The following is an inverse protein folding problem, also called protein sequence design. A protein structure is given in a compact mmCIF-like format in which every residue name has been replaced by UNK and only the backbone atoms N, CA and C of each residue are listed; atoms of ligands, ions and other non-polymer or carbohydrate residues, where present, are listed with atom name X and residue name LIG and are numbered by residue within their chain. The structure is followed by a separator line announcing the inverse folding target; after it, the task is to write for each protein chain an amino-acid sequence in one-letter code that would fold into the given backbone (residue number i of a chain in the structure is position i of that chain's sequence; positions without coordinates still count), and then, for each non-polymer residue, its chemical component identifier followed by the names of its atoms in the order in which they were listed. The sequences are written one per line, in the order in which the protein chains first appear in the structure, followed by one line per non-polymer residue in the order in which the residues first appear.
data_IF_484533708095
#
_entry.id   IF_484533708095
#
_cell.length_a   1.000
_cell.length_b   1.000
_cell.length_c   1.000
_cell.angle_alpha   90.00
_cell.angle_beta   90.00
_cell.angle_gamma   90.00
#
_symmetry.space_group_name_H-M   'P 1'
#
loop_
_entity.id
_entity.type
_entity.pdbx_description
1 polymer ?
#
# COMPACT_ATOMS: atom_id res chain seq x y z
N UNK A 1 57.43 29.12 11.14
CA UNK A 1 56.41 28.75 10.30
C UNK A 1 55.95 27.20 10.58
N UNK A 2 56.46 26.07 11.22
CA UNK A 2 56.41 24.82 10.78
C UNK A 2 55.31 24.41 12.09
N UNK A 3 54.99 24.78 13.08
CA UNK A 3 54.23 24.50 14.53
C UNK A 3 52.81 24.98 14.03
N UNK A 4 52.48 25.87 13.47
CA UNK A 4 51.30 26.55 13.32
C UNK A 4 50.48 25.63 12.29
N UNK A 5 51.54 24.94 10.76
CA UNK A 5 50.55 24.53 10.03
C UNK A 5 49.87 22.71 10.59
N UNK A 6 50.61 22.50 11.34
CA UNK A 6 49.76 21.04 12.27
C UNK A 6 48.49 21.65 13.04
N UNK A 7 48.37 23.01 13.67
CA UNK A 7 47.01 23.07 13.91
C UNK A 7 46.16 23.72 13.08
N UNK A 8 46.64 24.40 12.22
CA UNK A 8 45.44 24.50 11.11
C UNK A 8 45.11 23.11 10.44
N UNK A 9 46.09 22.38 9.85
CA UNK A 9 45.29 20.77 9.21
C UNK A 9 44.47 20.08 10.05
N UNK A 10 44.98 19.98 11.89
CA UNK A 10 44.22 19.80 12.44
C UNK A 10 42.58 20.46 12.52
N UNK A 11 42.77 21.71 12.73
CA UNK A 11 41.09 22.44 12.37
C UNK A 11 40.43 22.17 11.36
N UNK A 12 41.22 22.32 10.63
CA UNK A 12 40.92 22.13 8.94
C UNK A 12 40.02 20.80 8.84
N UNK A 13 40.66 19.57 9.21
CA UNK A 13 40.11 18.21 9.40
C UNK A 13 38.85 18.44 10.28
N UNK A 14 38.90 18.93 11.86
CA UNK A 14 37.66 18.97 12.81
C UNK A 14 36.70 19.87 11.90
N UNK A 15 37.36 20.99 11.15
CA UNK A 15 35.77 22.02 10.49
C UNK A 15 35.25 20.68 9.29
N UNK A 16 35.94 20.00 8.77
CA UNK A 16 35.17 19.47 7.83
C UNK A 16 34.79 17.94 7.82
N UNK A 17 35.36 17.59 9.15
CA UNK A 17 34.50 15.96 10.00
C UNK A 17 32.98 16.88 10.21
N UNK A 18 32.86 18.28 10.96
CA UNK A 18 31.45 18.78 11.47
C UNK A 18 30.48 19.07 10.43
N UNK A 19 31.03 19.45 9.21
CA UNK A 19 29.91 19.16 7.67
C UNK A 19 29.81 17.76 7.51
N UNK A 20 30.07 16.89 7.54
CA UNK A 20 29.56 15.62 6.80
C UNK A 20 28.64 14.54 6.98
N UNK A 21 28.16 15.14 8.37
CA UNK A 21 27.39 14.37 8.96
C UNK A 21 25.65 14.99 9.60
N UNK A 22 25.26 16.14 8.43
CA UNK A 22 23.82 16.16 8.53
C UNK A 22 23.59 16.88 7.25
N UNK A 23 23.19 15.70 6.25
CA UNK A 23 22.35 15.84 5.22
C UNK A 23 21.54 14.64 5.28
N UNK A 24 20.53 14.80 5.71
CA UNK A 24 18.87 14.33 6.11
C UNK A 24 18.86 14.06 4.83
N UNK A 25 18.76 12.55 4.03
CA UNK A 25 18.71 12.40 2.58
C UNK A 25 16.64 11.81 3.17
N UNK A 26 16.40 12.80 2.53
CA UNK A 26 14.92 12.60 2.64
C UNK A 26 13.94 12.19 1.75
N UNK A 27 13.67 11.00 1.44
CA UNK A 27 13.33 10.33 0.32
C UNK A 27 12.62 11.05 -0.56
N UNK A 28 12.78 11.64 -2.04
CA UNK A 28 12.12 12.39 -3.01
C UNK A 28 10.59 12.29 -2.57
N UNK A 29 9.45 12.77 -2.69
CA UNK A 29 8.32 12.82 -3.14
C UNK A 29 7.62 11.66 -4.62
N UNK A 30 7.07 10.68 -3.94
CA UNK A 30 6.67 10.16 -5.43
C UNK A 30 6.23 10.70 -6.40
N UNK A 31 7.20 10.76 -7.87
CA UNK A 31 6.65 11.74 -9.21
C UNK A 31 5.05 10.96 -9.52
N UNK A 32 4.82 9.73 -9.36
CA UNK A 32 3.39 9.81 -9.88
C UNK A 32 2.59 10.38 -8.40
N UNK A 33 2.48 10.61 -7.77
CA UNK A 33 1.57 11.56 -6.84
C UNK A 33 1.55 12.63 -7.22
N UNK A 34 2.66 13.15 -7.84
CA UNK A 34 2.78 14.73 -8.33
C UNK A 34 1.94 14.73 -9.72
N UNK A 35 2.16 13.66 -10.37
CA UNK A 35 1.51 13.79 -11.80
C UNK A 35 -0.21 13.78 -11.18
N UNK A 36 -0.38 13.02 -10.40
CA UNK A 36 -1.71 12.19 -9.82
C UNK A 36 -2.33 13.88 -9.30
N UNK A 37 -1.54 14.49 -8.90
CA UNK A 37 -2.22 16.03 -8.32
C UNK A 37 -2.55 16.76 -9.89
N UNK A 38 -1.64 16.96 -10.32
CA UNK A 38 -1.35 17.80 -11.75
C UNK A 38 -2.44 17.49 -12.32
N UNK A 39 -3.36 16.41 -12.78
CA UNK A 39 -3.80 16.04 -13.41
C UNK A 39 -5.35 16.42 -12.65
N UNK A 40 -5.21 15.80 -11.52
CA UNK A 40 -6.81 16.28 -10.73
C UNK A 40 -7.46 17.61 -10.75
N UNK A 41 -5.98 18.64 -11.05
CA UNK A 41 -5.84 19.92 -11.00
C UNK A 41 -6.44 20.23 -12.24
N UNK A 42 -6.35 19.89 -13.37
CA UNK A 42 -7.05 20.00 -15.15
C UNK A 42 -8.25 18.94 -15.02
N UNK A 43 -8.63 18.36 -13.67
CA UNK A 43 -10.12 17.48 -13.73
C UNK A 43 -10.02 16.51 -15.06
N UNK A 44 -8.63 16.39 -15.74
CA UNK A 44 -8.30 15.17 -16.43
C UNK A 44 -8.64 13.54 -15.90
N UNK A 45 -8.96 13.44 -14.56
CA UNK A 45 -9.05 12.29 -13.83
C UNK A 45 -10.54 12.09 -14.59
N UNK A 46 -10.67 10.66 -15.46
CA UNK A 46 -12.07 10.14 -15.21
C UNK A 46 -12.05 8.49 -14.76
N UNK A 47 -13.35 8.50 -14.50
CA UNK A 47 -13.29 6.77 -14.65
C UNK A 47 -12.85 5.90 -15.39
N UNK A 48 -11.43 5.13 -15.23
CA UNK A 48 -11.01 4.55 -16.37
C UNK A 48 -12.16 3.72 -16.95
N UNK A 49 -12.48 4.22 -18.12
CA UNK A 49 -13.33 3.50 -19.44
C UNK A 49 -12.55 3.29 -20.18
N UNK A 50 -11.00 3.12 -20.16
CA UNK A 50 -10.34 2.52 -21.91
C UNK A 50 -8.78 2.16 -20.90
N UNK A 51 -8.15 1.11 -21.69
CA UNK A 51 -6.58 0.75 -20.88
C UNK A 51 -5.97 2.06 -21.31
N UNK A 52 -5.38 2.18 -20.10
CA UNK A 52 -4.63 3.30 -19.84
C UNK A 52 -5.00 4.83 -18.78
N UNK A 53 -6.00 4.35 -18.80
CA UNK A 53 -6.30 5.82 -17.88
C UNK A 53 -6.33 5.09 -16.03
N UNK A 54 -6.03 5.70 -15.13
CA UNK A 54 -6.16 5.75 -13.53
C UNK A 54 -7.37 5.45 -13.04
N UNK A 55 -7.65 4.23 -12.24
CA UNK A 55 -9.26 3.91 -12.05
C UNK A 55 -9.01 4.82 -11.11
N UNK A 56 -10.68 5.18 -10.50
CA UNK A 56 -11.05 6.04 -10.12
C UNK A 56 -11.02 5.80 -8.11
N UNK A 57 -10.36 4.68 -7.93
CA UNK A 57 -10.00 4.03 -6.90
C UNK A 57 -8.00 4.21 -5.97
N UNK A 58 -7.46 4.19 -7.36
CA UNK A 58 -5.77 4.24 -6.72
C UNK A 58 -5.28 5.86 -6.64
N UNK A 59 -4.52 6.11 -5.82
CA UNK A 59 -4.02 7.03 -5.57
C UNK A 59 -2.44 6.58 -5.02
N UNK A 60 -1.54 7.62 -5.88
CA UNK A 60 0.28 7.04 -6.37
C UNK A 60 0.20 6.94 -4.25
N UNK A 61 0.97 6.30 -3.59
CA UNK A 61 1.78 6.07 -2.28
C UNK A 61 2.91 7.46 -2.58
N UNK A 62 2.98 8.46 -1.50
CA UNK A 62 3.54 9.73 -1.17
C UNK A 62 4.98 9.31 -1.53
N UNK A 63 5.28 8.15 -1.14
CA UNK A 63 7.14 7.95 -1.11
C UNK A 63 7.32 6.28 -1.74
N UNK A 64 8.01 6.43 -2.97
CA UNK A 64 8.18 5.31 -3.63
C UNK A 64 9.48 4.54 -2.85
N UNK A 65 8.80 3.44 -1.74
CA UNK A 65 10.00 2.65 -1.16
C UNK A 65 10.82 2.12 -2.48
N UNK A 66 12.57 1.93 -2.03
CA UNK A 66 13.08 1.32 -3.31
C UNK A 66 12.98 -0.15 -3.27
N UNK A 67 12.51 -0.86 -4.15
CA UNK A 67 11.89 -2.30 -4.20
C UNK A 67 12.79 -3.29 -3.72
N UNK A 68 12.41 -3.35 -2.63
CA UNK A 68 13.56 -4.01 -1.78
C UNK A 68 12.59 -5.67 -1.56
N UNK A 69 11.41 -5.66 -2.27
CA UNK A 69 11.01 -6.93 -2.71
C UNK A 69 11.13 -7.82 -3.86
N UNK A 70 11.92 -7.17 -4.46
CA UNK A 70 12.81 -8.13 -5.67
C UNK A 70 13.64 -9.09 -5.71
N UNK A 71 14.41 -9.37 -3.95
CA UNK A 71 14.64 -10.78 -3.55
C UNK A 71 13.47 -11.59 -4.43
N UNK A 72 14.26 -11.97 -4.91
CA UNK A 72 13.34 -14.08 -5.06
C UNK A 72 13.55 -14.54 -3.38
N UNK A 73 12.29 -14.39 -2.76
CA UNK A 73 12.10 -15.72 -1.87
C UNK A 73 12.97 -16.44 -2.73
N UNK A 74 13.28 -17.11 -2.80
CA UNK A 74 14.04 -18.68 -3.17
C UNK A 74 13.43 -19.76 -2.35
N UNK A 75 11.84 -19.25 -3.12
CA UNK A 75 10.70 -20.56 -2.62
C UNK A 75 11.24 -21.33 -3.30
N UNK A 76 11.49 -22.85 -2.32
CA UNK A 76 11.81 -24.01 -2.65
C UNK A 76 10.55 -24.55 -3.52
N UNK A 77 9.39 -23.97 -3.96
CA UNK A 77 8.58 -23.98 -4.90
C UNK A 77 8.84 -23.79 -6.29
N UNK A 78 9.84 -23.13 -6.43
CA UNK A 78 10.40 -23.13 -7.72
C UNK A 78 10.74 -24.58 -8.78
N UNK A 79 11.58 -25.31 -7.61
CA UNK A 79 12.04 -26.58 -7.72
C UNK A 79 10.97 -27.82 -8.26
N UNK A 80 9.64 -27.78 -7.77
CA UNK A 80 8.89 -28.42 -7.78
C UNK A 80 7.58 -28.59 -8.93
N UNK A 81 8.02 -27.24 -9.73
CA UNK A 81 7.42 -26.68 -10.69
C UNK A 81 5.48 -25.92 -10.57
N UNK A 82 5.13 -24.98 -11.39
CA UNK A 82 3.85 -24.69 -11.17
C UNK A 82 2.88 -25.44 -11.92
N UNK A 83 1.61 -25.74 -11.47
CA UNK A 83 0.83 -26.18 -12.03
C UNK A 83 0.29 -25.41 -13.54
N UNK A 84 0.34 -26.01 -14.92
CA UNK A 84 -0.58 -25.14 -16.28
C UNK A 84 -1.47 -24.13 -15.61
N UNK A 85 -2.62 -24.41 -14.73
CA UNK A 85 -3.89 -23.91 -14.12
C UNK A 85 -4.03 -24.12 -12.39
N UNK A 86 -4.04 -23.07 -11.93
CA UNK A 86 -4.36 -22.52 -10.58
C UNK A 86 -5.76 -21.82 -10.55
N UNK A 87 -6.44 -22.35 -9.42
CA UNK A 87 -7.78 -21.71 -9.15
C UNK A 87 -8.05 -21.72 -7.81
N UNK A 88 -7.83 -20.80 -6.57
CA UNK A 88 -8.38 -21.11 -6.01
C UNK A 88 -10.35 -20.51 -5.13
N UNK A 89 -10.83 -20.81 -6.84
CA UNK A 89 -12.33 -20.83 -6.31
C UNK A 89 -12.60 -22.47 -6.49
N UNK A 90 -11.80 -23.70 -7.37
CA UNK A 90 -11.81 -25.01 -7.34
C UNK A 90 -11.19 -25.88 -5.52
N UNK A 91 -10.63 -24.61 -5.31
CA UNK A 91 -10.21 -25.19 -3.90
C UNK A 91 -11.50 -24.94 -2.49
N UNK A 92 -12.63 -24.08 -3.04
CA UNK A 92 -13.06 -23.31 -1.68
C UNK A 92 -12.34 -22.27 -0.95
N UNK A 93 -11.47 -21.59 -1.47
CA UNK A 93 -10.55 -20.92 -0.91
C UNK A 93 -10.73 -19.36 -1.28
N UNK A 94 -11.62 -18.67 -2.00
CA UNK A 94 -12.40 -18.08 -2.44
C UNK A 94 -14.30 -17.43 -1.76
N UNK A 95 -13.89 -16.32 -1.18
CA UNK A 95 -15.07 -15.55 -0.36
C UNK A 95 -16.11 -15.28 -1.87
N UNK A 96 -17.10 -14.70 -1.17
CA UNK A 96 -18.10 -14.26 -2.50
C UNK A 96 -17.57 -13.01 -3.05
N UNK A 97 -18.01 -12.95 -4.13
CA UNK A 97 -18.23 -11.06 -4.90
C UNK A 97 -18.71 -10.11 -3.84
N UNK A 98 -18.54 -9.26 -3.52
CA UNK A 98 -19.20 -8.28 -3.08
C UNK A 98 -19.19 -6.89 -3.71
N UNK A 99 -19.77 -6.03 -3.50
CA UNK A 99 -20.27 -4.52 -3.94
C UNK A 99 -19.39 -3.22 -3.77
N UNK A 100 -18.43 -2.58 -4.08
CA UNK A 100 -17.73 -1.64 -3.66
C UNK A 100 -18.37 -0.10 -3.98
N UNK A 101 -19.68 -0.13 -4.71
CA UNK A 101 -20.02 1.10 -5.39
C UNK A 101 -19.94 1.58 -6.63
N UNK A 102 -20.27 2.44 -6.76
CA UNK A 102 -19.72 3.35 -7.79
C UNK A 102 -19.74 4.92 -7.68
N UNK A 103 -19.23 5.48 -8.67
CA UNK A 103 -19.02 7.03 -8.20
C UNK A 103 -18.12 7.79 -7.34
N UNK A 104 -18.77 8.64 -6.41
CA UNK A 104 -17.88 9.24 -5.76
C UNK A 104 -17.44 8.28 -4.09
N UNK A 105 -18.75 6.76 -4.20
CA UNK A 105 -18.36 6.06 -2.86
C UNK A 105 -17.47 5.32 -3.61
N UNK A 106 -17.10 4.60 -4.62
CA UNK A 106 -16.39 3.31 -5.37
C UNK A 106 -15.36 3.58 -5.24
N UNK A 107 -14.35 4.65 -4.48
CA UNK A 107 -12.56 4.51 -4.50
C UNK A 107 -12.85 3.47 -3.51
N UNK A 108 -12.71 2.66 -2.74
CA UNK A 108 -12.63 1.59 -2.10
C UNK A 108 -12.10 0.65 -2.28
N UNK A 109 -11.98 0.45 -3.63
CA UNK A 109 -11.51 -1.06 -4.10
C UNK A 109 -9.75 -1.76 -3.42
N UNK A 110 -9.07 -1.08 -3.14
CA UNK A 110 -8.24 -1.34 -2.13
C UNK A 110 -8.30 -1.62 -0.77
N UNK A 111 -9.27 -1.52 0.14
CA UNK A 111 -10.38 -1.89 1.38
C UNK A 111 -10.83 -3.55 0.07
N UNK A 112 -11.33 -3.56 -0.42
CA UNK A 112 -12.08 -5.07 -0.94
C UNK A 112 -11.17 -6.20 -1.52
N UNK A 113 -9.86 -5.38 -2.04
CA UNK A 113 -8.92 -6.34 -2.48
C UNK A 113 -8.29 -7.13 -1.20
N UNK A 114 -7.88 -5.97 -0.10
CA UNK A 114 -7.29 -6.48 0.93
C UNK A 114 -8.24 -7.67 2.00
N UNK A 115 -9.31 -7.13 2.46
CA UNK A 115 -10.09 -8.13 3.22
C UNK A 115 -10.16 -9.50 2.38
N UNK A 116 -10.95 -9.05 1.30
CA UNK A 116 -11.01 -10.59 0.44
C UNK A 116 -9.53 -11.46 -0.08
N UNK A 117 -8.35 -10.58 0.32
CA UNK A 117 -7.29 -11.96 0.21
C UNK A 117 -6.95 -11.93 1.64
N UNK A 118 -7.24 -11.36 2.86
CA UNK A 118 -7.22 -12.07 4.13
C UNK A 118 -8.05 -13.15 4.50
N UNK A 119 -9.59 -12.75 3.87
CA UNK A 119 -10.74 -13.82 3.89
C UNK A 119 -10.57 -15.64 3.15
N UNK A 120 -9.51 -15.11 2.02
CA UNK A 120 -9.19 -16.12 1.39
C UNK A 120 -8.29 -16.91 1.48
N UNK A 121 -6.93 -16.65 2.90
CA UNK A 121 -6.22 -16.81 3.90
C UNK A 121 -6.96 -17.40 4.57
N UNK A 122 -7.96 -16.79 5.50
CA UNK A 122 -8.64 -17.53 6.44
C UNK A 122 -9.37 -18.75 6.34
N UNK A 123 -9.84 -18.70 5.02
CA UNK A 123 -11.19 -19.96 4.80
C UNK A 123 -9.81 -21.30 4.31
N UNK A 124 -8.60 -21.45 4.24
CA UNK A 124 -7.49 -22.37 3.70
C UNK A 124 -8.08 -22.95 5.20
N UNK A 125 -8.05 -24.12 4.89
CA UNK A 125 -8.02 -25.26 5.99
C UNK A 125 -6.79 -25.52 6.92
N UNK A 126 -5.82 -25.03 6.27
CA UNK A 126 -4.41 -24.93 6.93
C UNK A 126 -4.18 -23.82 8.10
N UNK A 127 -5.15 -22.83 8.00
CA UNK A 127 -4.89 -21.58 8.68
C UNK A 127 -6.20 -21.62 9.86
N UNK A 128 -7.26 -22.41 9.60
CA UNK A 128 -8.23 -23.10 10.89
C UNK A 128 -9.17 -21.52 11.40
N UNK A 129 -9.30 -20.51 10.35
CA UNK A 129 -10.41 -19.62 10.97
C UNK A 129 -11.58 -19.86 10.35
N UNK A 130 -11.67 -20.27 9.30
CA UNK A 130 -13.10 -20.31 8.54
C UNK A 130 -13.84 -19.38 7.88
N UNK A 131 -14.53 -18.65 7.56
CA UNK A 131 -15.24 -18.30 6.41
C UNK A 131 -15.72 -16.91 7.64
N UNK A 132 -15.32 -15.63 6.81
CA UNK A 132 -15.85 -15.02 7.88
C UNK A 132 -16.03 -13.55 6.69
N UNK A 133 -17.04 -12.78 7.26
CA UNK A 133 -17.10 -11.54 6.34
C UNK A 133 -16.43 -10.37 6.70
N UNK A 134 -15.48 -9.93 6.47
CA UNK A 134 -15.06 -8.28 6.81
C UNK A 134 -15.33 -7.25 6.99
N UNK A 135 -15.70 -6.34 7.10
CA UNK A 135 -16.13 -4.92 7.18
C UNK A 135 -14.93 -4.43 6.07
N UNK A 136 -15.23 -4.04 4.52
CA UNK A 136 -14.25 -3.06 4.27
C UNK A 136 -14.49 -1.19 4.81
N UNK A 137 -15.55 -1.50 5.29
CA UNK A 137 -16.42 -0.23 5.78
C UNK A 137 -15.04 0.24 6.51
N UNK A 138 -14.97 -0.37 7.65
CA UNK A 138 -14.17 -0.14 8.87
C UNK A 138 -13.07 0.53 8.46
N UNK A 139 -12.69 -0.48 7.41
CA UNK A 139 -10.72 -0.22 7.18
C UNK A 139 -10.98 0.74 6.05
N UNK A 140 -12.01 1.28 5.39
CA UNK A 140 -11.96 2.34 4.03
C UNK A 140 -11.88 3.73 5.38
N UNK A 141 -12.57 3.52 6.45
CA UNK A 141 -12.42 5.05 7.55
C UNK A 141 -11.40 5.06 8.27
N UNK A 142 -10.94 3.31 8.65
CA UNK A 142 -9.97 3.51 9.77
C UNK A 142 -8.18 3.36 9.64
N UNK A 143 -8.32 3.51 8.56
CA UNK A 143 -6.30 3.50 7.71
C UNK A 143 -5.64 4.04 8.28
N UNK A 144 -5.80 5.62 9.16
CA UNK A 144 -5.29 6.31 9.76
C UNK A 144 -4.51 7.30 8.38
N UNK A 145 -4.71 7.50 7.30
CA UNK A 145 -4.66 8.44 6.49
C UNK A 145 -5.36 9.37 6.17
N UNK A 146 -5.44 10.87 5.82
CA UNK A 146 -5.93 12.25 5.23
C UNK A 146 -6.81 11.92 4.36
N UNK A 147 -6.99 10.45 3.29
CA UNK A 147 -8.39 10.55 2.57
C UNK A 147 -9.23 9.95 3.18
N UNK A 148 -10.60 10.57 2.51
CA UNK A 148 -11.85 10.13 3.50
C UNK A 148 -12.74 8.78 2.36
N UNK A 149 -13.29 8.31 2.70
CA UNK A 149 -14.32 7.41 2.31
C UNK A 149 -14.52 7.30 0.85
N UNK A 150 -14.55 6.35 0.13
CA UNK A 150 -14.37 6.42 -1.62
C UNK A 150 -13.86 7.24 -2.43
N UNK A 151 -12.54 8.32 -1.57
CA UNK A 151 -11.46 9.22 -2.35
C UNK A 151 -10.72 8.61 -3.01
N UNK A 152 -10.54 7.32 -2.60
CA UNK A 152 -9.01 6.48 -3.07
C UNK A 152 -8.43 6.07 -2.50
N UNK A 153 -7.17 4.93 -2.56
CA UNK A 153 -5.93 4.47 -2.06
C UNK A 153 -5.23 3.68 -2.15
N UNK A 154 -4.15 3.18 -1.56
CA UNK A 154 -2.93 2.32 -2.24
C UNK A 154 -2.93 1.25 -1.77
N UNK A 155 -1.95 0.22 -1.73
CA UNK A 155 -1.98 -1.07 -0.97
C UNK A 155 -1.32 -0.44 0.44
N UNK A 156 -0.55 0.30 0.54
CA UNK A 156 -0.25 1.22 2.17
C UNK A 156 -1.12 1.35 2.94
N UNK A 157 -2.60 1.55 2.56
CA UNK A 157 -3.39 2.10 3.22
C UNK A 157 -4.37 0.88 4.05
N UNK A 158 -4.24 -0.33 3.35
CA UNK A 158 -4.40 -1.73 4.36
C UNK A 158 -3.33 -2.15 5.30
N UNK A 159 -2.26 -1.89 4.58
CA UNK A 159 -1.05 -2.70 5.66
C UNK A 159 -0.94 -1.51 6.48
N UNK A 160 -1.27 -0.10 6.51
CA UNK A 160 -0.99 0.33 7.85
C UNK A 160 -2.13 0.02 8.97
N UNK A 161 -3.61 -0.16 8.72
CA UNK A 161 -4.82 -0.34 9.06
C UNK A 161 -4.42 -1.60 10.04
N UNK A 162 -3.86 -2.85 9.34
CA UNK A 162 -3.58 -4.07 10.14
C UNK A 162 -2.00 -3.96 10.73
N UNK A 163 -0.85 -3.10 10.36
CA UNK A 163 0.06 -3.43 11.07
C UNK A 163 -0.21 -1.97 12.59
N UNK A 164 -1.40 -1.50 12.65
CA UNK A 164 -1.41 -0.62 13.61
C UNK A 164 -2.79 -1.34 14.12
N UNK A 165 -2.85 -2.55 13.86
CA UNK A 165 -3.89 -3.03 15.12
C UNK A 165 -5.29 -2.55 15.05
N UNK A 166 -5.77 -1.87 14.08
CA UNK A 166 -7.27 -1.20 13.95
C UNK A 166 -7.87 -2.69 13.42
N UNK A 167 -8.04 -3.29 13.28
CA UNK A 167 -8.59 -4.04 12.69
C UNK A 167 -8.22 -5.89 12.35
N UNK A 168 -9.05 -6.50 11.36
CA UNK A 168 -9.96 -6.36 10.75
C UNK A 168 -11.35 -6.72 12.06
N UNK A 169 -11.97 -6.22 11.62
CA UNK A 169 -13.31 -6.10 12.31
C UNK A 169 -15.09 -6.96 11.00
N UNK A 170 -15.80 -7.41 11.60
CA UNK A 170 -16.46 -8.47 10.88
C UNK A 170 -17.85 -6.71 10.34
N UNK A 171 -17.98 -7.63 8.78
CA UNK A 171 -19.28 -6.83 8.25
C UNK A 171 -20.77 -6.28 8.73
N UNK A 172 -20.80 -6.98 9.97
CA UNK A 172 -22.02 -7.27 10.78
C UNK A 172 -21.51 -6.31 11.77
N UNK A 173 -20.64 -5.76 12.29
CA UNK A 173 -20.71 -4.81 13.36
C UNK A 173 -20.14 -2.98 12.51
N UNK A 174 -19.52 -3.12 11.52
CA UNK A 174 -19.61 -1.95 10.69
C UNK A 174 -20.17 -2.57 9.29
N UNK A 175 -21.26 -2.22 8.35
CA UNK A 175 -21.93 -2.50 7.54
C UNK A 175 -21.35 -1.31 6.53
N UNK A 176 -20.78 -2.31 5.22
CA UNK A 176 -20.65 -1.21 4.15
C UNK A 176 -22.08 -0.51 3.84
N UNK A 177 -21.79 1.03 3.74
CA UNK A 177 -22.55 1.58 3.12
C UNK A 177 -22.27 2.36 1.63
N UNK A 178 -22.33 1.86 0.50
CA UNK A 178 -21.93 2.20 -0.94
C UNK A 178 -22.54 3.75 -1.50
N UNK A 179 -23.59 4.24 -0.23
CA UNK A 179 -24.39 5.02 -0.60
C UNK A 179 -23.86 6.93 0.55
#
# INVERSE_FOLDING_TARGET
MRKYSLLILCYVVQVHYAFAQISKHVMPVNPDLIQYYQQKKVKLLKAATQPGQQPTGYIPPYVQLPEYYETPAESKLYAVGLPDRFDLREKGKVSPVKNQGQGNFGGNCWAFSSTGSVESWWIDPLNALGAVDLSEHHMATCHGYEWGFGEGGNEYFPMAYYTQLKGPVKESQVPYNPN
#
